data_IF_866217736149
#
_entry.id   IF_866217736149
#
_cell.length_a   1.000
_cell.length_b   1.000
_cell.length_c   1.000
_cell.angle_alpha   90.00
_cell.angle_beta   90.00
_cell.angle_gamma   90.00
#
_symmetry.space_group_name_H-M   'P 1'
#
loop_
_entity.id
_entity.type
_entity.pdbx_description
1 polymer ?
#
# COMPACT_ATOMS: atom_id res chain seq x y z
N UNK A 1 -16.69 -35.65 -9.23
CA UNK A 1 -15.71 -34.79 -8.11
C UNK A 1 -16.40 -34.39 -7.09
N UNK A 2 -15.72 -34.80 -5.99
CA UNK A 2 -16.43 -34.32 -4.49
C UNK A 2 -16.00 -32.81 -4.74
N UNK A 3 -16.65 -31.99 -3.45
CA UNK A 3 -16.43 -30.67 -3.19
C UNK A 3 -15.08 -30.33 -3.00
N UNK A 4 -13.99 -31.59 -2.36
CA UNK A 4 -12.61 -31.41 -1.80
C UNK A 4 -11.83 -31.31 -2.50
N UNK A 5 -11.75 -32.13 -3.59
CA UNK A 5 -11.34 -32.09 -4.91
C UNK A 5 -12.07 -30.62 -6.03
N UNK A 6 -12.84 -30.32 -6.07
CA UNK A 6 -13.32 -29.42 -6.98
C UNK A 6 -12.77 -28.18 -5.89
N UNK A 7 -12.77 -27.93 -4.44
CA UNK A 7 -11.61 -26.76 -3.68
C UNK A 7 -10.43 -26.77 -4.03
N UNK A 8 -9.37 -27.89 -4.28
CA UNK A 8 -8.07 -27.95 -4.52
C UNK A 8 -8.16 -27.55 -5.79
N UNK A 9 -8.60 -27.99 -7.05
CA UNK A 9 -8.52 -27.66 -8.20
C UNK A 9 -8.82 -25.92 -8.37
N UNK A 10 -9.67 -25.64 -7.86
CA UNK A 10 -10.38 -23.96 -7.80
C UNK A 10 -9.33 -23.31 -7.29
N UNK A 11 -8.70 -23.56 -6.21
CA UNK A 11 -6.98 -23.00 -5.63
C UNK A 11 -6.19 -22.55 -6.77
N UNK A 12 -5.97 -24.02 -7.36
CA UNK A 12 -4.71 -24.30 -8.00
C UNK A 12 -4.77 -23.55 -9.49
N UNK A 13 -6.36 -23.25 -9.84
CA UNK A 13 -6.40 -21.88 -10.78
C UNK A 13 -6.48 -20.75 -10.70
N UNK A 14 -6.83 -20.41 -9.59
CA UNK A 14 -6.50 -19.05 -8.64
C UNK A 14 -5.34 -18.92 -8.83
N UNK A 15 -4.15 -19.69 -8.53
CA UNK A 15 -3.12 -19.14 -8.10
C UNK A 15 -2.15 -19.37 -9.67
N UNK A 16 -2.74 -19.52 -10.79
CA UNK A 16 -2.49 -19.75 -12.15
C UNK A 16 -3.46 -18.34 -12.75
N UNK A 17 -3.84 -17.42 -11.91
CA UNK A 17 -4.69 -16.10 -12.38
C UNK A 17 -5.75 -16.28 -13.44
N UNK A 18 -5.99 -17.99 -13.51
CA UNK A 18 -7.14 -18.16 -14.19
C UNK A 18 -8.62 -18.26 -13.87
N UNK A 19 -9.59 -17.22 -13.84
CA UNK A 19 -10.94 -17.26 -13.23
C UNK A 19 -11.36 -18.56 -14.42
N UNK A 20 -12.03 -19.38 -14.06
CA UNK A 20 -12.54 -20.23 -14.97
C UNK A 20 -13.84 -20.16 -14.39
N UNK A 21 -15.39 -19.40 -15.04
CA UNK A 21 -16.59 -19.87 -14.80
C UNK A 21 -17.72 -20.45 -14.52
N UNK A 22 -17.20 -21.56 -16.26
CA UNK A 22 -17.65 -23.12 -15.70
C UNK A 22 -17.52 -24.10 -14.42
N UNK A 23 -16.26 -23.98 -13.99
CA UNK A 23 -15.61 -24.43 -13.09
C UNK A 23 -16.43 -23.99 -11.53
N UNK A 24 -16.73 -22.83 -11.58
CA UNK A 24 -17.34 -22.18 -10.16
C UNK A 24 -18.36 -23.31 -10.00
N UNK A 25 -19.18 -22.64 -11.36
CA UNK A 25 -20.57 -23.16 -11.31
C UNK A 25 -20.89 -24.82 -11.43
N UNK A 26 -19.67 -25.27 -11.45
CA UNK A 26 -19.27 -26.68 -11.36
C UNK A 26 -19.39 -26.85 -10.01
N UNK A 27 -18.53 -26.18 -9.14
CA UNK A 27 -18.30 -26.30 -7.61
C UNK A 27 -19.50 -25.79 -6.75
N UNK A 28 -20.11 -24.68 -7.38
CA UNK A 28 -21.86 -24.16 -6.79
C UNK A 28 -22.59 -25.96 -6.87
N UNK A 29 -22.52 -26.29 -7.76
CA UNK A 29 -23.44 -27.46 -8.35
C UNK A 29 -23.19 -28.64 -7.34
N UNK A 30 -21.84 -28.50 -7.24
CA UNK A 30 -21.41 -29.51 -6.24
C UNK A 30 -21.88 -29.72 -4.93
N UNK A 31 -21.52 -28.48 -4.56
CA UNK A 31 -21.92 -28.01 -2.95
C UNK A 31 -23.05 -28.03 -2.34
N UNK A 32 -24.29 -27.30 -3.57
CA UNK A 32 -25.35 -27.22 -3.03
C UNK A 32 -26.54 -28.65 -3.58
N UNK A 33 -25.79 -29.51 -4.68
CA UNK A 33 -27.17 -30.58 -4.78
C UNK A 33 -26.85 -31.84 -3.37
N UNK A 34 -26.27 -31.96 -2.44
CA UNK A 34 -25.93 -33.04 -1.65
C UNK A 34 -26.04 -32.61 -0.42
N UNK A 35 -26.31 -31.78 0.17
CA UNK A 35 -26.01 -31.49 1.31
C UNK A 35 -24.48 -31.32 1.88
N UNK A 36 -23.98 -31.87 0.84
CA UNK A 36 -22.08 -32.03 1.19
C UNK A 36 -21.57 -30.75 1.59
N UNK A 37 -22.18 -29.47 2.06
CA UNK A 37 -21.92 -28.30 2.67
C UNK A 37 -22.07 -28.56 3.99
N UNK A 38 -22.88 -29.52 4.59
CA UNK A 38 -22.98 -29.53 6.04
C UNK A 38 -22.52 -30.59 6.52
N UNK A 39 -22.13 -31.63 5.57
CA UNK A 39 -21.39 -33.09 6.18
C UNK A 39 -19.82 -32.53 5.83
N UNK A 40 -19.77 -31.35 5.36
CA UNK A 40 -17.95 -31.39 5.50
C UNK A 40 -17.15 -30.34 6.70
N UNK A 41 -16.34 -31.49 6.26
CA UNK A 41 -15.27 -30.86 7.55
C UNK A 41 -15.22 -29.30 7.82
N UNK A 42 -14.83 -28.71 8.40
CA UNK A 42 -14.85 -27.46 9.01
C UNK A 42 -13.10 -26.77 7.95
N UNK A 43 -12.61 -27.63 8.27
CA UNK A 43 -11.08 -27.16 7.71
C UNK A 43 -11.54 -27.04 6.47
N UNK A 44 -12.51 -27.77 5.92
CA UNK A 44 -12.84 -27.73 4.06
C UNK A 44 -13.18 -25.93 3.44
N UNK A 45 -13.99 -25.14 4.48
CA UNK A 45 -14.83 -24.65 4.20
C UNK A 45 -13.29 -23.51 3.59
N UNK A 46 -12.44 -22.65 4.57
CA UNK A 46 -11.83 -21.70 3.83
C UNK A 46 -11.25 -22.23 2.58
N UNK A 47 -10.65 -23.70 2.35
CA UNK A 47 -10.23 -23.53 0.84
C UNK A 47 -11.51 -23.53 -0.22
N UNK A 48 -12.85 -23.56 0.12
CA UNK A 48 -13.63 -23.55 -0.75
C UNK A 48 -14.22 -22.00 -1.11
N UNK A 49 -13.78 -21.32 0.59
CA UNK A 49 -14.42 -19.30 0.12
C UNK A 49 -13.69 -19.42 -0.69
N UNK A 50 -12.08 -19.18 -0.48
CA UNK A 50 -10.81 -18.83 -1.71
C UNK A 50 -11.34 -19.49 -2.65
N UNK A 51 -11.56 -20.71 -3.06
CA UNK A 51 -12.00 -20.70 -4.36
C UNK A 51 -12.73 -20.21 -4.60
N UNK A 52 -14.13 -20.04 -4.60
CA UNK A 52 -14.85 -19.16 -5.26
C UNK A 52 -14.97 -17.48 -5.07
N UNK A 53 -14.13 -16.93 -4.44
CA UNK A 53 -14.04 -15.94 -4.07
C UNK A 53 -13.33 -15.12 -4.90
N UNK A 54 -12.14 -15.88 -5.79
CA UNK A 54 -11.05 -15.35 -6.47
C UNK A 54 -11.74 -15.66 -7.94
N UNK A 55 -13.02 -15.99 -7.96
CA UNK A 55 -14.21 -16.44 -9.52
C UNK A 55 -14.93 -15.12 -9.39
N UNK A 56 -14.75 -14.03 -8.18
CA UNK A 56 -15.95 -12.85 -8.55
C UNK A 56 -17.26 -12.74 -8.89
N UNK A 57 -17.62 -13.63 -9.20
CA UNK A 57 -19.12 -13.74 -9.69
C UNK A 57 -20.09 -15.36 -9.85
N UNK A 58 -19.70 -16.12 -9.26
CA UNK A 58 -20.51 -17.54 -9.18
C UNK A 58 -20.56 -17.66 -8.02
N UNK A 59 -21.85 -18.20 -6.94
CA UNK A 59 -21.94 -19.02 -6.02
C UNK A 59 -22.79 -18.00 -4.93
N UNK A 60 -23.37 -16.62 -4.96
CA UNK A 60 -24.31 -15.87 -4.06
C UNK A 60 -24.77 -17.04 -3.28
N UNK A 61 -25.48 -17.74 -3.58
CA UNK A 61 -26.56 -18.48 -2.67
C UNK A 61 -25.54 -19.88 -1.83
N UNK A 62 -24.91 -19.84 -2.42
CA UNK A 62 -23.77 -20.97 -1.94
C UNK A 62 -23.28 -20.41 -0.95
N UNK A 63 -22.65 -18.82 -1.34
CA UNK A 63 -21.58 -18.19 -0.04
C UNK A 63 -22.69 -17.91 1.22
N UNK A 64 -23.87 -17.50 1.16
CA UNK A 64 -24.64 -17.20 1.94
C UNK A 64 -25.02 -18.46 2.68
N UNK A 65 -24.93 -19.38 2.20
CA UNK A 65 -24.96 -21.00 2.91
C UNK A 65 -23.87 -21.14 3.39
N UNK A 66 -22.49 -21.15 3.37
CA UNK A 66 -21.63 -20.95 3.66
C UNK A 66 -21.50 -20.26 4.85
N UNK A 67 -21.89 -18.83 4.36
CA UNK A 67 -21.54 -17.88 5.88
C UNK A 67 -22.36 -18.34 7.05
N UNK A 68 -23.64 -18.53 6.67
CA UNK A 68 -24.26 -18.84 7.65
C UNK A 68 -24.16 -20.47 8.38
N UNK A 69 -23.56 -21.24 7.93
CA UNK A 69 -22.57 -22.45 8.70
C UNK A 69 -21.95 -22.23 9.43
N UNK A 70 -21.47 -20.65 8.57
CA UNK A 70 -19.48 -20.46 9.46
C UNK A 70 -20.44 -19.61 10.76
N UNK A 71 -21.51 -19.04 10.50
CA UNK A 71 -22.15 -18.18 11.95
C UNK A 71 -23.10 -19.16 12.87
N UNK A 72 -23.22 -20.49 12.57
CA UNK A 72 -23.59 -21.63 13.17
C UNK A 72 -22.60 -22.11 14.38
N UNK A 73 -21.50 -22.71 13.12
CA UNK A 73 -20.72 -23.56 14.46
C UNK A 73 -19.64 -23.10 14.16
N UNK A 74 -19.64 -21.20 14.09
CA UNK A 74 -18.54 -20.43 14.66
C UNK A 74 -17.26 -20.94 16.18
N UNK A 75 -18.56 -21.31 17.34
CA UNK A 75 -18.38 -21.23 18.21
C UNK A 75 -17.42 -22.65 18.75
N UNK A 76 -17.59 -22.97 17.63
CA UNK A 76 -16.62 -24.50 17.55
C UNK A 76 -15.38 -24.44 17.02
N UNK A 77 -15.15 -23.80 16.48
CA UNK A 77 -13.54 -23.15 15.42
C UNK A 77 -12.71 -22.78 16.60
N UNK A 78 -11.47 -23.54 16.26
CA UNK A 78 -10.32 -23.23 16.79
C UNK A 78 -9.87 -21.28 16.93
N UNK A 79 -9.05 -20.84 17.20
CA UNK A 79 -8.68 -19.61 16.97
C UNK A 79 -7.84 -19.59 15.73
N UNK A 80 -7.23 -20.64 15.43
CA UNK A 80 -6.37 -20.48 13.77
C UNK A 80 -7.31 -20.55 12.71
N UNK A 81 -8.79 -21.92 13.05
CA UNK A 81 -9.64 -21.91 11.97
C UNK A 81 -10.42 -21.12 11.78
N UNK A 82 -11.28 -20.48 13.06
CA UNK A 82 -11.14 -19.05 12.63
C UNK A 82 -10.65 -17.80 11.82
N UNK A 83 -9.56 -17.79 12.10
CA UNK A 83 -8.85 -17.01 11.28
C UNK A 83 -8.19 -17.07 9.76
N UNK A 84 -8.32 -18.67 9.44
CA UNK A 84 -8.12 -18.97 8.02
C UNK A 84 -9.77 -18.68 7.62
N UNK A 85 -10.58 -18.92 8.23
CA UNK A 85 -12.15 -18.61 7.52
C UNK A 85 -12.21 -17.53 7.61
N UNK A 86 -11.87 -16.40 8.43
CA UNK A 86 -12.04 -14.65 8.09
C UNK A 86 -10.98 -14.20 6.45
N UNK A 87 -9.59 -14.69 6.44
CA UNK A 87 -8.46 -14.40 5.75
C UNK A 87 -9.37 -15.12 4.43
N UNK A 88 -9.67 -16.45 4.26
CA UNK A 88 -10.69 -16.96 3.19
C UNK A 88 -11.59 -15.96 2.78
N UNK A 89 -12.43 -15.07 3.62
CA UNK A 89 -13.71 -14.46 3.46
C UNK A 89 -13.68 -13.08 2.56
N UNK A 90 -12.31 -12.64 3.85
CA UNK A 90 -11.41 -11.47 3.22
C UNK A 90 -10.73 -11.14 1.66
N UNK A 91 -10.53 -12.59 1.12
CA UNK A 91 -9.81 -12.37 -0.31
C UNK A 91 -10.48 -13.13 -1.08
N UNK A 92 -11.55 -13.25 -0.79
CA UNK A 92 -12.82 -13.57 -2.00
C UNK A 92 -13.39 -11.97 -1.80
N UNK A 93 -12.93 -11.14 -0.99
CA UNK A 93 -13.58 -10.12 -1.20
C UNK A 93 -15.64 -10.30 -0.26
N UNK A 94 -15.33 -10.71 0.05
CA UNK A 94 -16.79 -10.98 0.84
C UNK A 94 -16.95 -11.21 2.50
N UNK A 95 -17.14 -10.32 2.75
CA UNK A 95 -17.22 -10.46 4.16
C UNK A 95 -18.59 -9.74 4.74
N UNK A 96 -19.69 -11.20 5.50
CA UNK A 96 -20.53 -11.01 5.42
C UNK A 96 -20.63 -10.11 7.17
N UNK A 97 -21.73 -9.57 7.29
CA UNK A 97 -21.79 -8.88 8.77
C UNK A 97 -21.51 -9.77 9.76
N UNK A 98 -22.42 -11.12 9.59
CA UNK A 98 -22.78 -11.11 11.07
C UNK A 98 -21.55 -12.37 11.50
N UNK A 99 -20.30 -12.81 10.49
CA UNK A 99 -19.13 -12.99 10.88
C UNK A 99 -18.11 -12.24 11.70
N UNK A 100 -18.13 -10.90 10.73
CA UNK A 100 -17.76 -10.03 11.35
C UNK A 100 -17.73 -9.17 12.77
N UNK A 101 -18.93 -9.41 12.97
CA UNK A 101 -19.58 -9.03 14.40
C UNK A 101 -19.23 -9.93 15.44
N UNK A 102 -19.39 -11.44 14.96
CA UNK A 102 -19.45 -12.50 16.04
C UNK A 102 -17.60 -12.48 16.07
N UNK A 103 -16.63 -12.47 15.24
CA UNK A 103 -15.68 -12.70 15.28
C UNK A 103 -14.53 -11.29 16.24
N UNK A 104 -15.56 -9.93 16.33
CA UNK A 104 -15.23 -8.95 17.03
C UNK A 104 -15.61 -9.23 18.49
N UNK A 105 -16.47 -9.92 18.68
CA UNK A 105 -16.33 -10.69 19.88
C UNK A 105 -15.54 -11.08 20.24
N UNK A 106 -15.30 -12.62 20.03
CA UNK A 106 -13.87 -13.57 20.39
C UNK A 106 -12.86 -13.29 20.16
N UNK A 107 -12.39 -11.98 19.22
CA UNK A 107 -11.68 -11.53 19.09
C UNK A 107 -11.21 -10.92 20.68
N UNK A 108 -12.63 -9.98 21.37
CA UNK A 108 -12.15 -8.96 22.47
C UNK A 108 -12.21 -10.07 23.61
N UNK A 109 -12.48 -11.02 23.34
CA UNK A 109 -12.78 -12.37 24.77
C UNK A 109 -11.51 -13.05 24.49
N UNK A 110 -10.78 -13.57 23.76
CA UNK A 110 -9.12 -14.13 23.72
C UNK A 110 -8.30 -13.08 23.49
N UNK A 111 -8.23 -11.95 23.32
CA UNK A 111 -7.00 -10.73 22.87
C UNK A 111 -6.03 -11.11 23.98
N UNK A 112 -6.17 -11.29 25.02
CA UNK A 112 -5.00 -11.57 26.04
C UNK A 112 -3.92 -12.72 25.93
N UNK A 113 -4.57 -13.57 25.35
CA UNK A 113 -3.88 -15.05 24.47
C UNK A 113 -3.27 -15.02 23.49
N UNK A 114 -3.28 -13.64 22.37
CA UNK A 114 -3.00 -13.27 20.99
C UNK A 114 -1.34 -13.55 20.83
N UNK A 115 -0.84 -14.38 20.54
CA UNK A 115 0.34 -14.23 20.13
C UNK A 115 0.44 -13.25 18.99
N UNK A 116 2.08 -12.75 18.53
CA UNK A 116 2.06 -11.56 17.22
C UNK A 116 2.08 -12.26 16.15
N UNK A 117 2.04 -13.15 16.20
CA UNK A 117 1.37 -14.05 14.81
C UNK A 117 0.05 -13.63 14.33
N UNK A 118 -0.96 -14.17 15.49
CA UNK A 118 -1.95 -14.07 15.78
C UNK A 118 -2.53 -12.02 14.98
N UNK A 119 -2.09 -11.09 16.09
CA UNK A 119 -1.97 -10.22 15.87
C UNK A 119 -1.68 -9.77 14.46
N UNK A 120 -0.55 -10.22 13.58
CA UNK A 120 -0.41 -9.74 12.18
C UNK A 120 -1.37 -10.42 11.61
N UNK A 121 -1.98 -11.17 11.20
CA UNK A 121 -2.80 -12.37 10.77
C UNK A 121 -4.48 -11.23 10.72
N UNK A 122 -4.82 -10.98 11.69
CA UNK A 122 -5.90 -9.90 11.96
C UNK A 122 -5.79 -8.71 11.53
N UNK A 123 -4.74 -8.26 11.54
CA UNK A 123 -4.54 -6.64 11.17
C UNK A 123 -3.95 -6.68 9.46
N UNK A 124 -3.80 -7.84 8.89
CA UNK A 124 -4.23 -7.60 7.81
C UNK A 124 -5.82 -7.71 7.08
N UNK A 125 -6.15 -8.85 7.63
CA UNK A 125 -8.13 -8.90 7.42
C UNK A 125 -8.11 -7.47 7.91
N UNK A 126 -7.92 -6.54 8.53
CA UNK A 126 -8.79 -5.47 9.18
C UNK A 126 -8.14 -4.55 7.72
N UNK A 127 -6.76 -4.58 7.71
CA UNK A 127 -6.79 -3.69 6.31
C UNK A 127 -7.15 -4.11 5.17
N UNK A 128 -7.37 -5.36 4.63
CA UNK A 128 -7.73 -5.33 3.90
C UNK A 128 -9.08 -5.25 3.53
N UNK A 129 -10.02 -5.04 4.33
CA UNK A 129 -11.26 -5.07 4.73
C UNK A 129 -11.90 -3.23 4.90
N UNK A 130 -10.62 -2.63 4.98
CA UNK A 130 -10.65 -1.10 5.42
C UNK A 130 -11.58 -0.99 6.11
N UNK A 131 -11.88 -2.21 7.88
CA UNK A 131 -12.68 -1.84 8.68
C UNK A 131 -12.17 -1.45 9.84
N UNK A 132 -12.41 -0.99 11.00
CA UNK A 132 -11.74 0.12 12.04
C UNK A 132 -12.00 -0.80 13.28
N UNK A 133 -11.41 -1.38 13.98
CA UNK A 133 -11.77 -2.32 15.73
C UNK A 133 -10.76 -1.20 16.69
N UNK A 134 -10.73 -0.25 17.28
CA UNK A 134 -10.73 -0.10 17.79
C UNK A 134 -9.83 -0.32 19.30
N UNK A 135 -10.65 -1.34 20.10
CA UNK A 135 -10.33 -2.31 20.94
C UNK A 135 -9.18 -3.46 20.80
N UNK A 136 -9.38 -4.01 19.49
CA UNK A 136 -7.97 -4.70 18.96
C UNK A 136 -6.87 -3.85 18.64
N UNK A 137 -7.22 -2.38 18.07
CA UNK A 137 -5.74 -1.41 17.25
C UNK A 137 -5.18 -1.29 18.61
N UNK A 138 -5.66 -0.75 19.55
CA UNK A 138 -5.30 -0.08 20.99
C UNK A 138 -4.07 -1.07 21.65
N UNK A 139 -5.01 -2.28 21.58
CA UNK A 139 -4.27 -3.44 22.33
C UNK A 139 -2.88 -3.74 21.96
N UNK A 140 -3.16 -4.11 20.21
CA UNK A 140 -1.93 -4.41 19.76
C UNK A 140 -1.03 -3.48 19.17
N UNK A 141 -1.33 -1.70 19.00
CA UNK A 141 -0.24 -1.03 19.13
C UNK A 141 0.44 -0.81 20.48
N UNK A 142 -0.24 -0.97 21.67
CA UNK A 142 0.05 -1.07 23.18
C UNK A 142 0.99 -1.99 23.03
N UNK A 143 0.59 -3.21 23.13
CA UNK A 143 1.42 -4.59 22.78
C UNK A 143 3.19 -4.53 22.40
N UNK A 144 2.93 -3.56 21.48
CA UNK A 144 3.94 -3.35 20.30
C UNK A 144 5.09 -2.40 20.82
N UNK A 145 4.31 -0.86 21.55
CA UNK A 145 5.06 -0.59 22.43
C UNK A 145 5.96 -0.42 23.44
N UNK A 146 4.89 -1.30 24.56
CA UNK A 146 5.27 -1.73 25.56
C UNK A 146 6.63 -2.67 25.41
N UNK A 147 6.51 -4.11 24.35
CA UNK A 147 7.35 -5.09 23.99
C UNK A 147 8.99 -4.31 23.52
N UNK A 148 8.78 -3.21 22.90
CA UNK A 148 9.89 -2.51 22.79
C UNK A 148 10.32 -1.18 23.49
N UNK A 149 10.05 -1.35 24.97
CA UNK A 149 10.08 -0.61 25.77
C UNK A 149 9.91 0.99 25.97
N UNK A 150 9.13 1.15 26.00
CA UNK A 150 8.08 2.60 25.37
C UNK A 150 7.58 2.59 26.86
N UNK A 151 8.37 2.50 27.84
CA UNK A 151 7.65 3.19 29.18
C UNK A 151 8.88 4.23 29.34
N UNK A 152 10.10 4.81 28.65
CA UNK A 152 10.59 5.28 28.77
C UNK A 152 11.48 6.32 27.57
N UNK A 153 10.87 7.87 27.91
CA UNK A 153 11.91 8.91 26.78
C UNK A 153 12.28 8.75 26.01
N UNK A 154 11.84 9.48 24.92
CA UNK A 154 12.53 9.17 23.60
C UNK A 154 13.94 9.74 23.42
N UNK A 155 14.56 9.98 24.40
CA UNK A 155 15.98 10.28 24.56
C UNK A 155 16.90 8.85 25.32
N UNK A 156 16.52 7.70 25.07
CA UNK A 156 16.58 6.63 25.92
C UNK A 156 16.99 5.75 25.20
N UNK A 157 15.94 5.82 23.74
CA UNK A 157 16.04 4.94 22.76
C UNK A 157 18.24 4.59 22.15
N UNK A 158 18.97 5.10 22.60
CA UNK A 158 20.33 4.72 22.32
C UNK A 158 21.34 3.63 22.61
N UNK A 159 20.65 3.27 23.37
CA UNK A 159 21.27 2.01 23.84
C UNK A 159 20.94 0.72 24.20
N UNK A 160 19.62 0.51 23.31
CA UNK A 160 18.83 -0.52 23.70
C UNK A 160 19.78 -1.75 22.17
N UNK A 161 20.97 -2.25 22.42
CA UNK A 161 22.06 -3.42 21.18
C UNK A 161 22.02 -4.26 22.05
N UNK A 162 20.82 -5.00 22.35
CA UNK A 162 20.53 -6.44 22.54
C UNK A 162 19.61 -7.11 22.11
N UNK A 163 20.05 -7.72 21.48
CA UNK A 163 18.78 -8.64 20.18
C UNK A 163 18.44 -9.68 21.16
N UNK A 164 18.05 -9.40 22.35
CA UNK A 164 17.39 -10.45 23.01
C UNK A 164 15.97 -10.34 23.17
N UNK A 165 15.06 -11.00 23.04
CA UNK A 165 13.55 -11.16 23.09
C UNK A 165 12.50 -9.80 22.84
N UNK A 166 12.69 -8.86 21.95
CA UNK A 166 11.57 -7.99 20.96
C UNK A 166 10.35 -9.07 20.44
N UNK A 167 9.18 -8.65 21.30
CA UNK A 167 8.41 -9.74 20.66
C UNK A 167 7.93 -9.15 19.09
N UNK A 168 8.20 -8.07 18.72
CA UNK A 168 8.03 -7.53 17.26
C UNK A 168 8.95 -7.06 16.90
N UNK A 169 9.28 -7.57 15.57
CA UNK A 169 10.45 -6.85 14.40
C UNK A 169 10.22 -5.29 13.93
N UNK A 170 10.58 -4.98 13.31
CA UNK A 170 10.86 -3.56 13.04
C UNK A 170 10.29 -3.76 11.57
N UNK A 171 10.05 -4.48 10.76
CA UNK A 171 9.03 -4.71 9.66
C UNK A 171 7.48 -4.59 10.38
N UNK A 172 7.20 -5.66 11.41
CA UNK A 172 6.31 -5.86 12.05
C UNK A 172 5.70 -3.89 12.47
N UNK A 173 6.42 -3.56 13.04
CA UNK A 173 6.33 -1.90 13.74
C UNK A 173 6.02 -0.84 12.47
N UNK A 174 6.60 -1.23 11.43
CA UNK A 174 6.26 -0.10 10.11
C UNK A 174 5.48 -0.91 9.65
N UNK A 175 4.40 -2.24 9.18
CA UNK A 175 3.49 -2.27 8.93
C UNK A 175 2.55 -1.83 10.17
N UNK A 176 2.67 -1.73 11.81
CA UNK A 176 1.56 -1.48 12.33
C UNK A 176 1.17 0.15 12.21
N UNK A 177 2.51 0.68 12.05
CA UNK A 177 2.28 2.16 11.39
C UNK A 177 1.15 2.46 9.87
N UNK A 178 1.86 1.51 9.25
CA UNK A 178 1.03 1.92 7.88
C UNK A 178 -0.40 1.69 8.30
N UNK A 179 -0.87 0.56 8.76
CA UNK A 179 -1.87 -0.19 9.36
C UNK A 179 -2.46 1.29 10.34
N UNK A 180 -2.22 1.40 10.86
CA UNK A 180 -2.65 3.25 11.38
C UNK A 180 -3.32 4.20 11.02
N UNK A 181 -2.54 4.50 9.92
CA UNK A 181 -2.33 5.60 8.69
C UNK A 181 -3.36 5.06 8.00
N UNK A 182 -3.51 3.95 7.57
CA UNK A 182 -4.67 3.34 6.27
C UNK A 182 -5.90 3.65 7.23
N UNK A 183 -6.54 3.47 8.52
CA UNK A 183 -7.13 2.93 9.02
C UNK A 183 -7.76 4.27 9.67
N UNK A 184 -7.09 5.72 9.55
CA UNK A 184 -6.95 7.13 9.48
C UNK A 184 -6.77 6.86 11.93
N UNK A 185 -5.79 6.22 11.88
CA UNK A 185 -5.76 5.98 13.64
C UNK A 185 -4.38 7.34 13.66
N UNK A 186 -4.14 8.00 13.15
CA UNK A 186 -2.94 8.61 13.22
C UNK A 186 -3.14 10.18 13.95
N UNK A 187 -4.57 10.24 14.24
CA UNK A 187 -4.90 11.42 14.84
C UNK A 187 -5.80 11.44 15.60
N UNK A 188 -6.26 12.64 16.66
CA UNK A 188 -7.31 12.71 17.70
C UNK A 188 -7.04 11.59 19.01
N UNK A 189 -7.83 11.85 19.81
CA UNK A 189 -7.71 11.32 21.21
C UNK A 189 -8.93 11.28 21.27
N UNK A 190 -8.87 10.46 22.71
CA UNK A 190 -10.63 9.58 23.56
C UNK A 190 -9.91 9.55 24.68
N UNK A 191 -11.27 9.40 25.70
CA UNK A 191 -11.02 9.66 27.23
C UNK A 191 -10.28 7.96 27.30
N UNK A 192 -10.05 7.13 26.45
CA UNK A 192 -8.99 5.82 26.94
C UNK A 192 -8.42 5.40 25.85
N UNK A 193 -8.05 6.18 25.18
CA UNK A 193 -6.98 6.34 24.08
C UNK A 193 -6.13 7.13 23.25
N UNK A 194 -5.15 7.69 23.34
CA UNK A 194 -4.45 8.67 22.56
C UNK A 194 -3.89 8.31 21.62
N UNK A 195 -4.79 8.00 20.45
CA UNK A 195 -4.06 7.27 19.06
C UNK A 195 -2.53 8.36 18.64
N UNK A 196 -2.91 9.61 18.84
CA UNK A 196 -1.83 10.51 17.92
C UNK A 196 -0.66 10.37 18.83
N UNK A 197 -0.79 9.82 20.17
CA UNK A 197 0.51 9.75 20.45
C UNK A 197 1.31 8.66 20.75
N UNK A 198 0.35 7.62 20.18
CA UNK A 198 0.88 5.98 19.99
C UNK A 198 1.60 5.74 18.39
N UNK A 199 0.98 6.59 17.81
CA UNK A 199 1.08 6.99 16.59
C UNK A 199 2.51 7.44 15.85
N UNK A 200 2.55 8.96 16.74
CA UNK A 200 4.19 9.17 17.14
C UNK A 200 4.81 8.43 17.96
N UNK A 201 4.74 7.85 18.83
CA UNK A 201 5.63 7.29 19.70
C UNK A 201 6.00 5.60 18.33
N UNK A 202 5.46 5.20 17.87
CA UNK A 202 5.52 3.98 17.17
C UNK A 202 6.63 4.70 15.77
N UNK A 203 6.22 5.87 15.46
CA UNK A 203 6.62 6.49 14.33
C UNK A 203 8.42 6.60 14.65
N UNK A 204 8.67 7.38 15.72
CA UNK A 204 9.32 7.25 16.59
C UNK A 204 10.54 5.89 16.60
N UNK A 205 9.86 4.88 16.83
CA UNK A 205 10.85 3.51 16.78
C UNK A 205 10.91 3.12 15.60
N UNK A 206 10.10 3.33 14.44
CA UNK A 206 10.35 2.67 13.34
C UNK A 206 11.43 3.68 12.79
N UNK A 207 11.33 4.82 12.93
CA UNK A 207 12.33 5.75 12.28
C UNK A 207 13.86 5.41 12.38
N UNK A 208 13.63 5.51 13.98
CA UNK A 208 15.15 5.76 14.65
C UNK A 208 16.02 4.45 14.74
N UNK A 209 14.76 3.01 14.77
CA UNK A 209 15.30 1.63 14.61
C UNK A 209 15.94 1.41 12.94
N UNK A 210 15.08 1.98 11.64
CA UNK A 210 16.03 2.01 10.62
C UNK A 210 17.15 3.08 10.48
N UNK A 211 17.14 4.18 10.93
CA UNK A 211 18.31 4.93 10.72
C UNK A 211 19.63 4.56 12.09
N UNK A 212 19.46 3.67 12.58
CA UNK A 212 20.41 3.57 14.00
C UNK A 212 21.38 2.10 13.05
N UNK A 213 19.95 0.97 12.38
CA UNK A 213 20.54 -0.58 11.61
C UNK A 213 21.90 -0.14 10.97
N UNK A 214 22.74 -1.12 10.71
CA UNK A 214 23.63 -0.51 9.63
C UNK A 214 22.99 -0.81 8.53
N UNK A 215 24.11 -1.05 7.30
CA UNK A 215 23.18 -0.97 6.50
C UNK A 215 22.99 -2.59 6.10
N UNK A 216 23.44 -3.48 6.11
CA UNK A 216 23.23 -5.10 5.89
C UNK A 216 21.78 -5.28 6.68
N UNK A 217 21.77 -4.90 7.75
CA UNK A 217 20.43 -4.80 8.75
C UNK A 217 18.99 -4.23 7.98
N UNK A 218 19.35 -2.92 7.96
CA UNK A 218 18.60 -2.26 6.79
C UNK A 218 18.14 -3.01 5.55
N UNK A 219 19.17 -3.70 4.71
CA UNK A 219 18.76 -4.33 3.30
C UNK A 219 18.13 -5.33 4.18
N UNK A 220 18.26 -6.36 4.43
CA UNK A 220 17.36 -7.57 5.14
C UNK A 220 16.50 -7.08 5.52
N UNK A 221 15.63 -6.36 6.50
CA UNK A 221 14.47 -5.59 6.79
C UNK A 221 13.88 -5.16 5.66
N UNK A 222 14.55 -4.82 4.86
CA UNK A 222 13.37 -4.49 3.44
C UNK A 222 13.18 -5.24 2.36
N UNK A 223 14.20 -6.02 2.37
CA UNK A 223 14.16 -7.60 1.61
C UNK A 223 12.36 -8.19 1.58
N UNK A 224 12.20 -8.37 3.06
CA UNK A 224 10.90 -8.71 3.28
C UNK A 224 9.47 -7.92 3.34
N UNK A 225 9.70 -6.66 2.87
CA UNK A 225 8.74 -5.54 3.16
C UNK A 225 8.33 -5.38 1.63
N UNK A 226 6.64 -5.56 1.57
CA UNK A 226 5.82 -4.89 0.88
C UNK A 226 6.36 -3.72 -0.06
N UNK A 227 5.77 -3.08 -1.24
CA UNK A 227 6.35 -2.26 -1.79
C UNK A 227 5.23 -1.29 -1.29
N UNK A 228 4.59 -0.98 -1.12
CA UNK A 228 3.69 -0.54 -0.11
C UNK A 228 4.33 -0.01 0.94
N UNK A 229 4.41 -0.89 2.10
CA UNK A 229 4.99 -0.78 3.39
C UNK A 229 6.40 0.09 3.03
N UNK A 230 7.27 -0.50 2.12
CA UNK A 230 8.58 0.30 1.32
C UNK A 230 8.41 1.84 1.29
N UNK A 231 7.16 2.28 0.69
CA UNK A 231 6.77 3.63 0.22
C UNK A 231 6.13 4.34 1.86
N UNK A 232 5.38 3.41 2.49
CA UNK A 232 5.67 4.25 3.74
C UNK A 232 6.26 4.47 4.26
N UNK A 233 7.47 3.74 4.59
CA UNK A 233 8.63 4.05 5.15
C UNK A 233 9.36 5.51 4.63
N UNK A 234 9.51 5.39 3.55
CA UNK A 234 10.24 6.60 3.25
C UNK A 234 9.13 7.59 3.41
N UNK A 235 7.79 7.49 3.49
CA UNK A 235 6.83 8.56 3.86
C UNK A 235 7.41 8.90 5.37
N UNK A 236 7.69 8.32 6.13
CA UNK A 236 7.86 8.56 7.40
C UNK A 236 9.26 9.19 7.66
N UNK A 237 10.06 8.15 6.96
CA UNK A 237 11.52 8.85 6.99
C UNK A 237 11.35 10.48 6.49
N UNK A 238 10.68 10.89 5.48
CA UNK A 238 10.67 12.22 4.67
C UNK A 238 10.36 13.12 5.78
N UNK A 239 9.81 13.17 7.13
CA UNK A 239 8.86 13.71 7.77
C UNK A 239 9.63 13.74 9.21
N UNK A 240 10.58 13.07 9.10
CA UNK A 240 11.08 12.99 10.95
C UNK A 240 12.20 13.80 11.03
N UNK A 241 11.89 14.95 11.06
CA UNK A 241 13.13 16.35 11.07
C UNK A 241 14.23 16.41 12.46
N UNK A 242 14.56 15.04 13.27
CA UNK A 242 15.35 14.95 13.98
C UNK A 242 16.70 14.31 13.94
N UNK A 243 16.30 13.50 12.68
CA UNK A 243 17.55 12.80 12.39
C UNK A 243 18.64 13.33 11.82
N UNK A 244 19.74 12.72 11.78
CA UNK A 244 21.00 12.96 11.26
C UNK A 244 21.41 12.64 9.83
N UNK A 245 21.14 13.80 9.00
CA UNK A 245 21.76 13.60 7.36
C UNK A 245 22.15 12.27 7.00
N UNK A 246 23.29 11.78 7.86
CA UNK A 246 24.24 10.75 7.20
C UNK A 246 23.39 9.24 7.42
N UNK A 247 22.55 9.07 8.28
CA UNK A 247 21.47 7.85 8.97
C UNK A 247 20.27 7.90 7.99
N UNK A 248 20.01 8.72 7.78
CA UNK A 248 18.83 8.91 6.12
C UNK A 248 19.40 7.95 4.92
N UNK A 249 21.05 8.59 4.84
CA UNK A 249 21.48 8.16 3.41
C UNK A 249 21.43 6.73 3.23
N UNK A 250 21.61 6.05 3.91
CA UNK A 250 21.93 4.57 3.99
C UNK A 250 20.70 4.12 3.94
N UNK A 251 19.82 4.61 4.49
CA UNK A 251 18.27 3.88 4.47
C UNK A 251 17.60 4.01 3.18
N UNK A 252 17.68 5.25 2.46
CA UNK A 252 17.32 5.90 1.26
C UNK A 252 18.30 5.28 -0.01
N UNK A 253 19.05 5.05 0.27
CA UNK A 253 20.19 4.15 -0.76
C UNK A 253 19.15 2.30 -0.87
N UNK A 254 19.25 1.92 0.09
CA UNK A 254 18.65 0.60 0.92
C UNK A 254 17.32 0.45 -0.50
N UNK A 255 16.39 1.67 0.22
CA UNK A 255 14.87 2.12 -0.66
C UNK A 255 14.79 1.65 -2.04
N UNK A 256 15.98 2.35 -2.98
CA UNK A 256 16.03 2.57 -3.88
C UNK A 256 16.56 1.29 -4.59
N UNK A 257 17.46 0.43 -3.99
CA UNK A 257 18.49 -0.70 -4.17
C UNK A 257 16.78 -1.71 -4.26
N UNK A 258 16.10 -1.54 -3.19
CA UNK A 258 14.83 -2.50 -2.99
C UNK A 258 14.36 -1.97 -4.24
N UNK A 259 13.61 -1.35 -4.32
CA UNK A 259 12.89 -0.83 -5.10
C UNK A 259 13.29 -1.34 -7.01
N UNK A 260 14.55 -0.87 -7.16
CA UNK A 260 15.26 -1.63 -8.34
C UNK A 260 14.98 -3.27 -8.36
N UNK A 261 15.21 -3.79 -7.22
CA UNK A 261 15.23 -5.44 -7.29
C UNK A 261 14.00 -5.62 -7.49
N UNK A 262 12.89 -5.06 -7.10
CA UNK A 262 11.27 -4.92 -7.35
C UNK A 262 11.03 -5.17 -9.04
N UNK A 263 11.71 -4.03 -9.40
CA UNK A 263 11.21 -3.53 -10.57
C UNK A 263 11.95 -4.38 -12.32
N UNK A 264 12.93 -5.01 -11.58
CA UNK A 264 13.85 -5.77 -12.83
C UNK A 264 13.40 -6.69 -13.07
N UNK A 265 13.27 -6.53 -14.32
CA UNK A 265 12.66 -8.31 -15.04
C UNK A 265 13.65 -9.44 -14.86
N UNK A 266 13.32 -10.42 -14.63
CA UNK A 266 14.02 -11.95 -14.34
C UNK A 266 14.25 -12.11 -12.73
N UNK A 267 14.09 -10.86 -12.23
CA UNK A 267 14.16 -11.44 -10.36
C UNK A 267 13.34 -12.34 -10.30
N UNK A 268 13.28 -13.26 -9.20
CA UNK A 268 12.42 -14.43 -8.52
C UNK A 268 11.09 -13.44 -7.58
N UNK A 269 10.50 -12.12 -8.21
CA UNK A 269 9.40 -11.59 -8.16
C UNK A 269 8.41 -11.59 -9.22
N UNK A 270 7.48 -12.32 -8.58
CA UNK A 270 6.11 -12.25 -9.31
C UNK A 270 5.64 -11.39 -10.01
N UNK A 271 5.30 -11.19 -10.81
CA UNK A 271 4.50 -10.01 -12.04
C UNK A 271 3.38 -9.35 -11.09
N UNK A 272 2.73 -9.59 -9.98
CA UNK A 272 1.47 -8.91 -9.32
C UNK A 272 2.31 -8.36 -8.50
N UNK A 273 3.25 -8.19 -7.85
CA UNK A 273 4.44 -8.15 -7.00
C UNK A 273 5.20 -6.76 -7.86
N UNK A 274 5.49 -7.06 -8.98
CA UNK A 274 6.55 -6.13 -9.71
C UNK A 274 5.26 -4.39 -10.08
N UNK A 275 3.87 -5.36 -10.10
CA UNK A 275 2.71 -3.98 -10.59
C UNK A 275 2.66 -3.78 -9.51
N UNK A 276 2.58 -4.06 -8.73
CA UNK A 276 2.42 -3.09 -7.30
C UNK A 276 3.54 -2.44 -6.55
N UNK A 277 4.66 -2.76 -7.16
CA UNK A 277 5.86 -1.77 -7.16
C UNK A 277 5.85 -0.62 -8.21
N UNK A 278 5.60 -0.92 -9.33
CA UNK A 278 5.70 -0.16 -10.36
C UNK A 278 4.36 1.40 -9.69
N UNK A 279 3.22 0.85 -9.07
CA UNK A 279 2.19 1.62 -8.55
C UNK A 279 2.62 2.13 -7.40
N UNK A 280 3.74 2.48 -6.48
CA UNK A 280 4.18 2.78 -5.23
C UNK A 280 5.45 3.64 -5.60
N UNK A 281 6.07 3.36 -7.12
CA UNK A 281 7.56 4.02 -7.32
C UNK A 281 7.18 5.59 -7.35
N UNK A 282 6.62 6.08 -7.96
CA UNK A 282 6.00 7.48 -8.10
C UNK A 282 5.65 7.87 -6.57
N UNK A 283 4.44 7.71 -5.77
CA UNK A 283 5.11 8.26 -4.52
C UNK A 283 6.26 8.08 -3.47
N UNK A 284 6.89 6.87 -3.86
CA UNK A 284 8.32 6.72 -3.03
C UNK A 284 9.16 7.50 -3.10
N UNK A 285 9.48 7.99 -4.72
CA UNK A 285 10.53 8.95 -5.20
C UNK A 285 10.31 9.98 -4.38
N UNK A 286 8.83 10.72 -4.80
CA UNK A 286 8.71 12.01 -3.99
C UNK A 286 8.60 12.00 -2.51
N UNK A 287 8.86 10.55 -1.79
CA UNK A 287 9.47 11.24 0.07
C UNK A 287 10.46 10.74 -0.12
N UNK A 288 11.61 9.79 -0.57
CA UNK A 288 12.95 10.06 -1.44
C UNK A 288 13.60 11.67 -1.56
N UNK A 289 12.82 12.54 -2.49
CA UNK A 289 13.03 13.80 -3.21
C UNK A 289 13.11 14.47 -1.61
N UNK A 290 12.39 14.20 -0.77
CA UNK A 290 11.87 15.32 0.89
C UNK A 290 13.53 14.93 1.87
N UNK A 291 13.59 13.60 2.04
CA UNK A 291 14.65 12.69 2.80
C UNK A 291 16.01 13.71 2.69
N UNK A 292 16.43 14.34 3.69
CA UNK A 292 17.86 14.70 3.58
C UNK A 292 18.03 16.19 2.84
N UNK A 293 16.71 16.76 2.69
CA UNK A 293 16.54 18.28 2.21
C UNK A 293 17.95 19.12 1.77
N UNK A 294 19.12 19.77 2.72
CA UNK A 294 20.02 19.61 2.28
C UNK A 294 21.18 19.30 1.73
N UNK A 295 20.96 18.02 1.22
CA UNK A 295 22.28 17.25 1.04
C UNK A 295 22.37 17.29 -0.87
N UNK A 296 23.46 16.89 -1.35
CA UNK A 296 23.37 16.83 -3.11
C UNK A 296 23.66 15.43 -3.05
N UNK A 297 22.04 14.88 -3.30
CA UNK A 297 21.54 13.29 -3.45
C UNK A 297 22.03 12.91 -4.74
N UNK A 298 22.12 13.52 -5.47
CA UNK A 298 22.98 13.23 -7.07
C UNK A 298 24.03 12.27 -6.84
N UNK A 299 24.92 12.92 -5.90
CA UNK A 299 26.41 12.03 -5.49
C UNK A 299 26.45 10.84 -5.38
N UNK A 300 25.21 10.11 -4.30
CA UNK A 300 24.92 8.50 -3.88
C UNK A 300 24.07 7.63 -3.98
N UNK A 301 23.34 8.21 -5.30
CA UNK A 301 22.18 7.73 -5.87
C UNK A 301 21.70 7.93 -6.84
N UNK A 302 22.71 6.51 -7.50
CA UNK A 302 21.74 5.90 -8.95
C UNK A 302 20.97 6.22 -9.32
N UNK A 303 20.25 7.23 -9.91
CA UNK A 303 19.02 7.39 -10.56
C UNK A 303 18.22 6.64 -12.10
N UNK A 304 19.87 6.10 -13.08
CA UNK A 304 19.73 5.49 -14.27
C UNK A 304 18.72 4.67 -14.61
N UNK A 305 18.85 3.43 -13.53
CA UNK A 305 17.57 2.75 -13.76
C UNK A 305 16.43 2.95 -13.73
N UNK A 306 16.38 4.05 -12.83
CA UNK A 306 14.47 4.25 -12.51
C UNK A 306 14.45 5.14 -14.12
N UNK A 307 15.07 5.79 -14.70
CA UNK A 307 15.07 6.63 -16.01
C UNK A 307 15.14 5.33 -17.56
N UNK A 308 15.95 4.75 -16.85
CA UNK A 308 15.84 2.97 -18.28
C UNK A 308 14.78 2.45 -17.68
N UNK A 309 14.26 2.19 -16.64
CA UNK A 309 12.50 1.71 -16.82
C UNK A 309 11.67 2.30 -17.02
N UNK A 310 11.22 3.74 -16.94
CA UNK A 310 10.29 4.52 -17.23
C UNK A 310 10.32 4.87 -18.94
N UNK A 311 11.43 4.73 -19.53
CA UNK A 311 11.58 4.09 -20.60
C UNK A 311 11.07 3.06 -21.76
N UNK A 312 11.58 1.83 -20.78
CA UNK A 312 11.20 0.73 -21.02
C UNK A 312 9.25 0.43 -20.36
N UNK A 313 8.62 1.35 -19.82
CA UNK A 313 7.47 0.81 -19.16
C UNK A 313 6.69 1.99 -20.05
N UNK A 314 7.08 3.08 -20.89
CA UNK A 314 6.35 4.10 -21.07
C UNK A 314 4.71 3.90 -21.52
N UNK A 315 4.65 2.79 -22.31
CA UNK A 315 3.02 2.53 -22.78
C UNK A 315 2.19 1.43 -21.43
N UNK A 316 3.00 1.49 -20.70
CA UNK A 316 2.35 0.87 -19.88
C UNK A 316 1.63 1.78 -18.34
N UNK A 317 2.22 2.94 -18.04
CA UNK A 317 1.91 3.55 -17.12
C UNK A 317 0.96 5.00 -17.60
N UNK A 318 0.42 5.30 -16.45
CA UNK A 318 -0.20 6.70 -16.67
C UNK A 318 0.65 7.86 -17.11
N UNK A 319 0.07 9.19 -17.46
CA UNK A 319 1.00 10.26 -18.15
C UNK A 319 1.19 10.90 -16.80
N UNK A 320 0.71 10.92 -15.29
CA UNK A 320 0.44 11.66 -14.31
C UNK A 320 1.79 10.97 -13.62
N UNK A 321 1.75 9.27 -13.59
CA UNK A 321 3.01 9.06 -13.10
C UNK A 321 4.23 9.19 -13.71
N UNK A 322 3.97 9.07 -14.86
CA UNK A 322 5.41 9.62 -15.89
C UNK A 322 6.05 10.84 -15.41
N UNK A 323 5.25 11.73 -15.55
CA UNK A 323 5.29 12.99 -14.83
C UNK A 323 6.06 13.43 -13.63
N UNK A 324 5.18 12.75 -12.80
CA UNK A 324 5.46 12.93 -10.88
C UNK A 324 6.81 12.28 -10.84
N UNK A 325 7.11 10.86 -11.64
CA UNK A 325 8.31 10.01 -11.59
C UNK A 325 9.65 11.15 -12.49
N UNK A 326 9.28 11.84 -13.07
CA UNK A 326 10.58 12.69 -13.86
C UNK A 326 10.29 13.75 -13.07
N UNK A 327 9.45 14.20 -12.48
CA UNK A 327 9.66 15.38 -11.23
C UNK A 327 11.00 15.20 -10.08
N UNK A 328 10.32 14.25 -9.47
CA UNK A 328 10.93 13.12 -8.65
C UNK A 328 12.60 13.11 -9.25
N UNK A 329 13.76 12.64 -10.42
CA UNK A 329 14.56 12.56 -10.56
C UNK A 329 15.19 14.09 -11.10
N UNK A 330 14.79 14.65 -11.46
CA UNK A 330 14.78 16.10 -11.67
C UNK A 330 15.25 16.80 -9.84
N UNK A 331 14.40 16.35 -9.35
CA UNK A 331 14.83 17.63 -8.06
C UNK A 331 16.11 15.58 -7.40
N UNK A 332 15.96 14.86 -7.41
CA UNK A 332 16.97 14.03 -7.49
C UNK A 332 18.51 14.39 -8.03
N UNK A 333 18.08 15.21 -8.94
CA UNK A 333 19.55 15.62 -9.75
C UNK A 333 19.58 15.00 -11.15
N UNK A 334 19.08 13.68 -11.82
CA UNK A 334 18.70 13.24 -12.36
C UNK A 334 19.05 13.91 -14.09
N UNK A 335 20.12 14.54 -14.72
CA UNK A 335 19.86 15.52 -15.58
C UNK A 335 20.45 15.53 -16.90
N UNK A 336 20.45 14.32 -17.99
CA UNK A 336 20.58 13.74 -18.92
C UNK A 336 19.83 14.11 -19.69
N UNK A 337 20.47 14.97 -20.29
CA UNK A 337 19.55 15.76 -21.56
C UNK A 337 19.11 14.79 -22.96
N UNK A 338 20.04 14.05 -23.19
CA UNK A 338 19.20 12.88 -23.68
C UNK A 338 17.90 12.38 -23.17
N UNK A 339 17.83 11.74 -21.99
CA UNK A 339 17.02 10.97 -21.13
C UNK A 339 15.81 12.29 -21.47
N UNK A 340 15.96 13.46 -21.14
CA UNK A 340 15.23 14.47 -20.61
C UNK A 340 14.19 14.91 -22.38
N UNK A 341 15.57 14.87 -23.79
CA UNK A 341 14.47 15.05 -25.31
C UNK A 341 13.64 14.41 -25.40
N UNK A 342 13.81 12.99 -24.73
CA UNK A 342 12.30 11.73 -25.28
C UNK A 342 11.28 12.25 -24.71
N UNK A 343 11.08 12.81 -23.37
CA UNK A 343 9.62 13.33 -22.89
C UNK A 343 9.35 14.59 -23.31
N UNK A 344 9.95 15.50 -24.10
CA UNK A 344 9.89 16.56 -24.76
C UNK A 344 8.55 16.37 -25.92
N UNK A 345 8.80 15.24 -27.01
CA UNK A 345 8.01 15.03 -28.07
C UNK A 345 6.47 13.75 -26.63
N UNK A 346 7.15 13.30 -25.66
CA UNK A 346 6.16 12.60 -25.09
C UNK A 346 5.09 13.96 -24.81
N UNK A 347 5.13 14.71 -24.60
CA UNK A 347 4.40 15.61 -23.56
C UNK A 347 3.94 16.48 -24.44
N UNK A 348 4.49 16.97 -26.14
CA UNK A 348 3.63 17.58 -27.15
C UNK A 348 2.45 16.59 -27.70
N UNK A 349 3.08 15.42 -27.77
CA UNK A 349 2.17 14.52 -28.94
C UNK A 349 0.90 14.39 -27.64
N UNK A 350 0.33 14.62 -26.60
CA UNK A 350 -0.77 14.25 -25.15
C UNK A 350 -0.32 16.05 -25.04
N UNK A 351 -0.49 17.16 -25.24
CA UNK A 351 -0.47 17.93 -24.67
C UNK A 351 -1.78 18.30 -23.96
N UNK A 352 -2.84 17.74 -25.47
CA UNK A 352 -4.62 18.02 -24.65
C UNK A 352 -4.60 16.95 -23.28
N UNK A 353 -4.48 16.24 -23.16
CA UNK A 353 -4.57 14.69 -21.86
C UNK A 353 -3.66 15.45 -20.83
N UNK A 354 -3.31 16.63 -20.52
CA UNK A 354 -1.87 16.77 -19.35
C UNK A 354 -2.99 17.70 -18.70
N UNK A 355 -2.84 17.63 -17.26
CA UNK A 355 -3.72 18.29 -16.25
C UNK A 355 -3.45 19.68 -16.16
N UNK A 356 -3.64 20.84 -15.03
CA UNK A 356 -3.25 21.89 -14.78
C UNK A 356 -1.99 21.12 -13.65
N UNK A 357 -1.78 20.32 -13.28
CA UNK A 357 -0.98 19.91 -12.29
C UNK A 357 -0.05 19.00 -12.73
N UNK A 358 -0.03 18.57 -13.98
CA UNK A 358 0.90 17.83 -14.87
C UNK A 358 1.92 18.87 -15.31
N UNK A 359 0.98 19.78 -15.84
CA UNK A 359 2.03 21.11 -16.61
C UNK A 359 2.86 22.20 -15.56
N UNK A 360 2.33 21.77 -14.50
CA UNK A 360 3.34 22.67 -13.26
C UNK A 360 4.27 22.03 -12.97
N UNK A 361 3.98 20.39 -13.19
CA UNK A 361 5.43 19.95 -12.44
C UNK A 361 6.56 19.60 -13.57
N UNK A 362 5.69 19.55 -14.67
CA UNK A 362 6.65 19.70 -16.07
C UNK A 362 7.56 20.73 -15.79
N UNK A 363 6.92 22.20 -16.00
CA UNK A 363 7.93 23.11 -15.56
C UNK A 363 8.54 23.16 -14.72
N UNK A 364 7.99 22.83 -13.46
CA UNK A 364 9.51 22.78 -12.44
C UNK A 364 10.22 22.30 -12.60
N UNK A 365 10.12 20.84 -13.03
CA UNK A 365 11.46 19.87 -13.15
C UNK A 365 11.88 20.63 -14.46
N UNK A 366 11.92 20.81 -15.67
CA UNK A 366 13.01 21.54 -16.70
C UNK A 366 13.05 23.24 -16.22
N UNK A 367 12.60 23.94 -15.47
CA UNK A 367 13.48 24.99 -14.82
C UNK A 367 14.40 24.30 -13.46
N UNK A 368 14.29 23.19 -12.86
CA UNK A 368 15.12 22.82 -11.65
C UNK A 368 16.09 22.13 -12.75
N UNK A 369 16.18 21.43 -13.63
CA UNK A 369 17.67 21.46 -14.57
C UNK A 369 18.31 22.52 -14.93
N UNK A 370 17.59 23.89 -14.99
CA UNK A 370 17.71 24.52 -15.98
C UNK A 370 18.33 24.17 -17.65
N UNK A 371 16.78 23.59 -17.98
CA UNK A 371 16.67 23.23 -19.62
C UNK A 371 15.82 24.27 -19.90
N UNK A 372 16.42 25.01 -21.24
CA UNK A 372 15.52 25.88 -21.79
C UNK A 372 15.31 25.11 -23.32
N UNK A 373 14.31 26.40 -23.90
CA UNK A 373 13.34 25.66 -25.45
C UNK A 373 14.58 25.46 -26.20
N UNK A 374 15.80 26.57 -26.00
CA UNK A 374 17.03 25.78 -26.59
C UNK A 374 17.87 24.54 -26.55
N UNK A 375 17.77 24.22 -25.42
CA UNK A 375 18.68 23.24 -24.90
C UNK A 375 18.19 21.79 -26.09
N UNK A 376 16.42 21.79 -25.42
CA UNK A 376 15.54 20.72 -25.79
C UNK A 376 15.43 20.95 -27.56
N UNK A 377 15.35 21.87 -27.88
CA UNK A 377 15.34 22.16 -29.33
C UNK A 377 13.63 22.17 -30.12
N UNK A 378 12.77 22.76 -28.71
CA UNK A 378 11.11 22.91 -28.92
C UNK A 378 10.79 23.80 -28.57
N UNK A 379 9.40 24.36 -28.54
CA UNK A 379 8.73 25.38 -28.09
C UNK A 379 8.00 24.26 -26.84
N UNK A 380 8.71 23.97 -25.85
CA UNK A 380 7.49 23.30 -24.92
C UNK A 380 7.42 23.76 -24.21
N UNK A 381 8.18 25.12 -23.86
CA UNK A 381 7.34 25.75 -22.52
C UNK A 381 5.69 26.80 -22.89
N UNK A 382 6.28 27.26 -24.46
CA UNK A 382 4.98 28.30 -24.65
C UNK A 382 4.24 27.30 -25.14
N UNK A 383 4.12 25.61 -25.46
CA UNK A 383 2.91 25.52 -25.73
C UNK A 383 2.48 24.58 -24.37
N UNK A 384 2.97 24.23 -23.47
CA UNK A 384 2.76 24.18 -21.99
C UNK A 384 1.60 25.37 -21.59
N UNK A 385 1.85 26.61 -21.47
CA UNK A 385 1.84 27.96 -21.28
C UNK A 385 0.47 27.98 -21.84
N UNK A 386 0.32 28.03 -22.68
CA UNK A 386 -0.98 28.04 -24.02
C UNK A 386 -2.00 26.95 -23.12
N UNK A 387 -1.39 25.42 -22.83
CA UNK A 387 -2.29 24.51 -22.41
C UNK A 387 -2.98 25.17 -21.04
N UNK A 388 -1.84 25.65 -20.18
CA UNK A 388 -2.55 26.09 -18.60
C UNK A 388 -3.64 26.82 -18.85
N UNK A 389 -3.16 28.03 -19.92
CA UNK A 389 -4.20 29.27 -19.62
C UNK A 389 -5.85 28.12 -20.52
N UNK A 390 -5.26 27.59 -21.27
CA UNK A 390 -6.96 26.98 -21.54
C UNK A 390 -7.82 26.07 -20.48
N UNK A 391 -6.72 25.10 -19.63
CA UNK A 391 -7.16 24.61 -18.92
C UNK A 391 -7.76 24.98 -17.30
N UNK A 392 -7.32 27.08 -17.15
CA UNK A 392 -7.66 27.93 -15.93
C UNK A 392 -8.90 28.19 -16.76
N UNK A 393 -9.24 28.61 -17.64
CA UNK A 393 -10.60 29.26 -18.57
C UNK A 393 -11.57 28.58 -18.54
N UNK A 394 -11.23 27.14 -18.99
CA UNK A 394 -12.49 25.88 -18.33
C UNK A 394 -12.88 25.71 -17.09
N UNK A 395 -12.19 25.75 -16.33
CA UNK A 395 -12.11 25.98 -14.70
C UNK A 395 -12.81 26.89 -14.16
N UNK A 396 -12.43 27.74 -14.69
CA UNK A 396 -13.32 29.39 -14.25
C UNK A 396 -14.81 29.06 -14.63
N UNK A 397 -14.80 29.08 -16.18
CA UNK A 397 -15.99 28.66 -16.87
C UNK A 397 -16.94 27.82 -16.18
N UNK A 398 -16.11 26.37 -15.72
CA UNK A 398 -17.18 25.30 -14.76
C UNK A 398 -17.49 25.63 -14.00
N UNK A 399 -16.40 26.92 -12.58
CA UNK A 399 -17.29 27.27 -11.54
C UNK A 399 -18.38 28.45 -12.03
N UNK A 400 -17.89 29.27 -12.70
CA UNK A 400 -19.28 30.00 -13.17
C UNK A 400 -20.56 29.67 -13.76
N UNK A 401 -20.61 28.39 -14.29
CA UNK A 401 -21.87 27.54 -14.37
C UNK A 401 -22.44 26.95 -13.09
N UNK A 402 -21.31 26.54 -12.83
CA UNK A 402 -21.65 25.28 -11.40
C UNK A 402 -22.60 26.92 -10.45
N UNK A 403 -21.67 27.66 -10.40
CA UNK A 403 -22.34 28.91 -9.48
C UNK A 403 -23.89 28.95 -9.80
N UNK A 404 -24.21 29.04 -10.94
CA UNK A 404 -25.04 29.49 -11.67
C UNK A 404 -26.80 28.25 -11.25
N UNK A 405 -26.01 26.96 -11.19
CA UNK A 405 -26.92 25.80 -11.60
C UNK A 405 -27.53 26.33 -9.76
N UNK A 406 -26.54 26.23 -8.78
CA UNK A 406 -26.26 26.42 -7.12
C UNK A 406 -27.31 27.44 -7.17
N UNK A 407 -27.37 28.40 -7.70
CA UNK A 407 -28.47 29.76 -7.92
C UNK A 407 -29.76 29.93 -8.40
N UNK A 408 -29.97 28.84 -9.00
CA UNK A 408 -31.45 28.47 -10.01
C UNK A 408 -31.64 27.05 -9.00
N UNK A 409 -31.06 26.17 -8.32
CA UNK A 409 -31.95 25.27 -6.78
C UNK A 409 -31.79 25.75 -5.67
N UNK A 410 -31.26 26.40 -5.39
CA UNK A 410 -31.90 27.77 -4.44
C UNK A 410 -32.73 29.17 -4.72
N UNK A 411 -33.21 28.89 -5.92
CA UNK A 411 -34.36 29.62 -5.99
C UNK A 411 -36.12 29.23 -6.46
N UNK A 412 -35.82 27.56 -6.31
CA UNK A 412 -36.70 26.88 -6.78
C UNK A 412 -37.20 25.63 -5.65
N UNK A 413 -36.01 26.10 -4.61
CA UNK A 413 -36.70 25.41 -2.77
C UNK A 413 -37.32 26.44 -2.07
#
# INVERSE_FOLDING_TARGET
>A
MDVKQASEIGLALAHIGRVHIPLARRLEACASAQDTMWTMDLSGIAPLISALGLQQYAGQDLYEEIAQRVCEEMADLSRDELLEVLEAFVEGNMYPREIIKYAGRWIHEGMNAFTPTDFMRLARIYQKMDKRHDTFCRAWIQDMLHSRGVDVDAEACSHLERDGDRKYSLVEASFGLNFMKQLRLNTGTTEWWDKEADYRALNGIVVNGFCRADERAVRRMLSVMSPRDVSFLASSISRATFLKNSDVEVVVAAIMDRLRYLLTPGNEVGVPLRDRAAEYLAPTMEHLVRCGRNRRKDKYLDCSWVAIWLCKTVYSRSIQQIVSINRSLGHLGYSDLNYHKIWVNFYLDRLDSLSKSDITMIKDTFNKLKLHDEDIGRDLFWRLGLRFQQCVVNTSAARFYGNRVNRRIRRIG
#
